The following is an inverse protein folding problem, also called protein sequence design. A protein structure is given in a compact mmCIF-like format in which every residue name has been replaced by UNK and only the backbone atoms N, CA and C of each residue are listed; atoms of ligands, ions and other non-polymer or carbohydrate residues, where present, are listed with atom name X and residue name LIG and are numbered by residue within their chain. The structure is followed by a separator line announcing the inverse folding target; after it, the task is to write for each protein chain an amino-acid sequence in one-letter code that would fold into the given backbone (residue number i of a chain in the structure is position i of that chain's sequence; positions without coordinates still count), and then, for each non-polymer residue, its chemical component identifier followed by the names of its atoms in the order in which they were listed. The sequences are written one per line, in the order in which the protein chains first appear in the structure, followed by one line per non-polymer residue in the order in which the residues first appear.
data_IF_903980992561
#
_entry.id   IF_903980992561
#
_cell.length_a   1.000
_cell.length_b   1.000
_cell.length_c   1.000
_cell.angle_alpha   90.00
_cell.angle_beta   90.00
_cell.angle_gamma   90.00
#
_symmetry.space_group_name_H-M   'P 1'
#
loop_
_entity.id
_entity.type
_entity.pdbx_description
1 polymer ?
#
# COMPACT_ATOMS: atom_id res chain seq x y z
N UNK A 1 8.37 -18.04 4.41
CA UNK A 1 6.76 -17.96 4.35
C UNK A 1 6.25 -17.08 2.70
N UNK A 2 5.93 -17.27 1.70
CA UNK A 2 6.60 -16.63 0.57
C UNK A 2 4.78 -15.60 0.33
N UNK A 3 4.89 -14.72 0.57
CA UNK A 3 3.80 -13.68 0.88
C UNK A 3 3.97 -13.12 -0.92
N UNK A 4 2.60 -13.25 -1.48
CA UNK A 4 2.40 -12.86 -3.30
C UNK A 4 1.53 -11.61 -3.28
N UNK A 5 1.84 -10.24 -2.96
CA UNK A 5 0.70 -9.31 -3.12
C UNK A 5 0.46 -8.88 -4.89
N UNK A 6 -0.15 -9.16 -5.25
CA UNK A 6 -0.45 -8.56 -6.90
C UNK A 6 -1.63 -7.09 -6.44
N UNK A 7 -1.03 -6.05 -7.09
CA UNK A 7 -1.88 -5.02 -7.10
C UNK A 7 -1.84 -4.54 -8.65
N UNK A 8 -2.99 -5.29 -9.17
CA UNK A 8 -3.97 -4.66 -10.54
C UNK A 8 -3.63 -3.50 -11.10
N UNK A 9 -4.08 -2.54 -10.31
CA UNK A 9 -3.89 -1.09 -10.40
C UNK A 9 -4.01 -0.23 -8.54
N UNK A 10 -3.06 0.73 -9.44
CA UNK A 10 -3.38 1.72 -8.26
C UNK A 10 -4.04 3.17 -8.52
N UNK A 11 -4.80 3.30 -8.23
CA UNK A 11 -6.32 4.65 -8.88
C UNK A 11 -5.80 5.49 -7.76
N UNK A 12 -5.24 6.55 -8.20
CA UNK A 12 -5.15 7.91 -7.12
C UNK A 12 -6.61 8.90 -7.69
N UNK A 13 -7.56 9.15 -7.21
CA UNK A 13 -8.82 10.27 -7.41
C UNK A 13 -8.47 11.69 -6.70
N UNK A 14 -8.29 13.15 -7.45
CA UNK A 14 -8.45 14.25 -6.91
C UNK A 14 -7.02 14.37 -6.55
N UNK A 15 -5.87 13.67 -7.14
CA UNK A 15 -4.29 14.23 -7.11
C UNK A 15 -4.18 14.20 -7.71
N UNK A 16 -3.59 15.51 -8.17
CA UNK A 16 -2.58 15.98 -9.64
C UNK A 16 -1.82 16.02 -9.49
N UNK A 17 -1.09 14.81 -10.15
CA UNK A 17 0.74 14.02 -9.96
C UNK A 17 1.22 14.24 -11.10
N UNK A 18 2.25 15.24 -11.74
CA UNK A 18 3.12 14.80 -13.13
C UNK A 18 2.97 13.31 -13.47
N UNK A 19 2.87 13.24 -14.51
CA UNK A 19 3.57 11.68 -15.54
C UNK A 19 4.73 11.06 -14.35
N UNK A 20 5.80 11.72 -14.39
CA UNK A 20 7.40 11.32 -13.94
C UNK A 20 6.97 11.04 -12.06
N UNK A 21 6.26 11.82 -11.55
CA UNK A 21 5.92 11.68 -9.93
C UNK A 21 4.70 10.17 -9.88
N UNK A 22 4.38 10.19 -10.55
CA UNK A 22 3.48 9.14 -10.76
C UNK A 22 3.92 7.83 -10.24
N UNK A 23 4.85 7.23 -11.25
CA UNK A 23 5.74 6.13 -11.37
C UNK A 23 6.69 5.96 -10.16
N UNK A 24 7.23 7.16 -9.65
CA UNK A 24 7.87 7.38 -8.29
C UNK A 24 6.97 7.09 -7.36
N UNK A 25 6.29 7.61 -6.88
CA UNK A 25 5.12 7.16 -6.15
C UNK A 25 4.83 5.72 -6.38
N UNK A 26 4.19 4.73 -6.95
CA UNK A 26 4.27 3.55 -7.69
C UNK A 26 5.26 2.70 -7.13
N UNK A 27 6.45 3.61 -7.47
CA UNK A 27 7.91 2.85 -6.78
C UNK A 27 7.88 2.89 -5.73
N UNK A 28 7.86 3.70 -4.58
CA UNK A 28 7.80 3.96 -3.49
C UNK A 28 6.82 3.10 -2.26
N UNK A 29 5.21 2.65 -3.16
CA UNK A 29 4.57 2.16 -3.11
C UNK A 29 4.82 0.82 -2.84
N UNK A 30 5.58 0.12 -3.56
CA UNK A 30 5.97 -1.02 -3.54
C UNK A 30 7.35 -1.57 -2.83
N UNK A 31 8.14 -0.40 -2.68
CA UNK A 31 9.72 -0.45 -1.81
C UNK A 31 8.97 -0.57 -0.52
N UNK A 32 7.95 0.19 0.03
CA UNK A 32 7.88 0.00 1.24
C UNK A 32 6.79 -0.94 1.69
N UNK A 33 5.79 -1.63 0.99
CA UNK A 33 5.42 -2.52 1.29
C UNK A 33 5.90 -3.90 1.50
N UNK A 34 6.96 -4.11 0.54
CA UNK A 34 7.92 -5.14 0.59
C UNK A 34 8.59 -5.29 1.88
N UNK A 35 8.94 -4.27 2.35
CA UNK A 35 9.57 -3.54 3.47
C UNK A 35 8.64 -4.16 4.62
N UNK A 36 7.39 -4.06 4.98
CA UNK A 36 6.95 -4.01 6.22
C UNK A 36 6.02 -5.44 5.67
N UNK A 37 5.81 -6.47 4.61
CA UNK A 37 6.08 -7.81 4.55
C UNK A 37 7.23 -8.46 4.54
N UNK A 38 8.12 -8.13 4.46
CA UNK A 38 8.84 -8.65 5.09
C UNK A 38 9.49 -8.78 6.71
N UNK A 39 9.35 -7.95 6.87
CA UNK A 39 9.77 -7.56 8.12
C UNK A 39 8.48 -8.03 9.45
N UNK A 40 7.27 -7.78 8.83
CA UNK A 40 6.12 -8.04 9.95
C UNK A 40 5.45 -9.23 9.61
N UNK A 41 4.53 -9.13 11.02
CA UNK A 41 3.85 -10.09 11.13
C UNK A 41 2.42 -10.04 10.75
N UNK A 42 2.11 -10.57 9.40
CA UNK A 42 0.57 -10.88 8.90
C UNK A 42 -0.42 -11.28 9.83
N UNK A 43 -1.54 -10.85 10.46
CA UNK A 43 -2.83 -11.36 10.62
C UNK A 43 -2.64 -13.05 10.40
N UNK A 44 -3.02 -13.60 11.36
CA UNK A 44 -3.06 -15.37 11.21
C UNK A 44 -4.12 -15.51 10.15
N UNK A 45 -5.34 -14.78 10.06
CA UNK A 45 -6.63 -14.65 9.11
C UNK A 45 -6.11 -14.95 7.40
N UNK A 46 -4.72 -14.79 7.25
CA UNK A 46 -4.23 -14.39 6.44
C UNK A 46 -3.69 -15.58 5.47
N UNK A 47 -3.56 -16.37 6.23
CA UNK A 47 -2.77 -18.02 5.60
C UNK A 47 -3.74 -18.51 4.73
N UNK A 48 -3.84 -18.20 3.66
CA UNK A 48 -4.10 -18.79 2.71
C UNK A 48 -4.67 -18.18 1.11
N UNK A 49 -5.49 -18.53 0.10
CA UNK A 49 -5.75 -17.56 -0.97
C UNK A 49 -6.99 -16.61 -0.39
N UNK A 50 -6.77 -15.55 0.37
CA UNK A 50 -7.80 -14.83 0.82
C UNK A 50 -8.42 -13.92 -0.24
N UNK A 51 -8.85 -14.41 -0.94
CA UNK A 51 -9.94 -12.53 -1.71
C UNK A 51 -10.52 -11.72 -0.70
N UNK A 52 -10.16 -10.55 -0.78
CA UNK A 52 -10.35 -9.62 -0.07
C UNK A 52 -10.90 -8.26 -1.22
N UNK A 53 -12.64 -8.89 -0.90
CA UNK A 53 -13.32 -7.83 -1.98
C UNK A 53 -12.87 -6.48 -1.32
N UNK A 54 -12.78 -5.52 -0.21
CA UNK A 54 -12.62 -4.52 0.21
C UNK A 54 -11.82 -4.52 1.36
N UNK A 55 -10.90 -3.50 1.36
CA UNK A 55 -10.05 -3.84 2.39
C UNK A 55 -10.29 -2.21 3.19
N UNK A 56 -10.50 -2.55 4.03
CA UNK A 56 -11.04 -1.08 4.95
C UNK A 56 -9.22 -0.40 5.66
N UNK A 57 -8.75 0.95 5.18
CA UNK A 57 -7.75 0.98 5.79
C UNK A 57 -7.99 2.73 6.41
N UNK A 58 -6.82 3.17 7.15
CA UNK A 58 -6.98 4.46 7.84
C UNK A 58 -6.73 5.46 6.61
N UNK A 59 -7.62 6.80 6.90
CA UNK A 59 -7.71 7.67 6.33
C UNK A 59 -6.05 8.15 5.73
N UNK A 60 -5.79 8.76 4.51
CA UNK A 60 -4.31 9.35 4.29
C UNK A 60 -4.28 10.64 4.43
N UNK A 61 -3.36 11.31 5.34
CA UNK A 61 -3.54 12.92 4.99
C UNK A 61 -2.37 13.38 4.25
N UNK A 62 -2.61 14.01 2.84
CA UNK A 62 -1.76 14.35 2.22
C UNK A 62 -1.18 15.77 2.62
N UNK A 63 0.21 15.96 3.35
CA UNK A 63 1.04 16.92 3.31
C UNK A 63 1.75 17.75 2.70
N UNK A 64 1.17 18.39 1.20
CA UNK A 64 2.12 18.43 0.31
C UNK A 64 1.68 17.26 -0.75
N UNK A 65 2.96 17.89 -2.10
CA UNK A 65 3.06 16.63 -3.30
C UNK A 65 4.64 16.09 -3.26
N UNK A 66 4.52 15.07 -1.57
CA UNK A 66 6.09 14.25 -1.86
C UNK A 66 5.22 12.92 -1.92
N UNK A 67 5.82 12.57 -3.35
CA UNK A 67 5.73 11.27 -3.52
C UNK A 67 6.28 10.46 -2.53
N UNK A 68 7.39 10.61 -2.10
CA UNK A 68 8.28 9.61 -1.54
C UNK A 68 7.12 9.39 -0.15
N UNK A 69 6.74 10.62 0.55
CA UNK A 69 5.84 10.39 1.73
C UNK A 69 4.79 9.86 1.19
N UNK A 70 3.77 9.91 0.55
CA UNK A 70 2.99 9.74 0.02
C UNK A 70 2.97 8.25 0.00
N UNK A 71 3.76 7.53 -0.37
CA UNK A 71 3.65 6.41 -0.91
C UNK A 71 4.47 5.35 0.45
N UNK A 72 4.89 6.19 1.22
CA UNK A 72 4.77 5.44 2.51
C UNK A 72 3.82 5.16 3.26
N UNK A 73 2.75 6.43 3.12
CA UNK A 73 1.59 6.59 4.19
C UNK A 73 0.99 5.40 3.27
N UNK A 74 0.56 5.39 1.97
CA UNK A 74 -0.37 4.53 1.12
C UNK A 74 -0.13 3.05 1.38
N UNK A 75 1.56 2.52 1.73
CA UNK A 75 1.72 1.44 2.25
C UNK A 75 1.41 0.92 3.50
N UNK A 76 1.68 1.78 4.00
CA UNK A 76 1.29 1.75 5.97
C UNK A 76 -0.32 1.62 5.86
N UNK A 77 -0.77 2.55 5.34
CA UNK A 77 -2.19 2.29 5.15
C UNK A 77 -2.41 0.92 5.25
N UNK A 78 -2.34 0.06 3.27
CA UNK A 78 -2.78 -0.93 3.29
C UNK A 78 -2.23 -1.87 4.23
N UNK A 79 -1.22 -2.14 4.58
CA UNK A 79 -0.79 -3.11 5.68
C UNK A 79 -1.10 -3.16 6.93
N UNK A 80 -1.96 -1.84 7.02
CA UNK A 80 -2.54 -1.87 8.27
C UNK A 80 -3.88 -2.37 8.11
N UNK A 81 -4.49 -2.25 7.09
CA UNK A 81 -5.68 -3.10 6.96
C UNK A 81 -5.38 -4.30 6.63
N UNK A 82 -4.38 -5.01 5.87
CA UNK A 82 -4.27 -6.33 6.09
C UNK A 82 -3.77 -6.90 7.14
N UNK A 83 -3.50 -6.10 7.76
CA UNK A 83 -3.04 -6.82 9.38
C UNK A 83 -4.43 -6.81 10.38
N UNK A 84 -5.43 -6.18 10.11
CA UNK A 84 -6.10 -6.12 11.03
C UNK A 84 -7.54 -6.81 10.38
N UNK A 85 -7.67 -7.77 9.83
CA UNK A 85 -8.43 -8.67 9.12
C UNK A 85 -8.41 -10.14 9.94
#
# INVERSE_FOLDING_TARGET
MNITLHIDRLMLEGIDFPPDQQHLLQAHVISELTRLLENGRLASSLTGDTILARLPVDSIQLTGNDPVKLGQQIAQSVYGGIGRE
#
